data_IF_744387248563
#
_entry.id   IF_744387248563
#
_cell.length_a   1.000
_cell.length_b   1.000
_cell.length_c   1.000
_cell.angle_alpha   90.00
_cell.angle_beta   90.00
_cell.angle_gamma   90.00
#
_symmetry.space_group_name_H-M   'P 1'
#
loop_
_entity.id
_entity.type
_entity.pdbx_description
1 polymer ?
#
# COMPACT_ATOMS: atom_id res chain seq x y z
N UNK A 1 -0.78 25.48 31.42
CA UNK A 1 -0.71 23.88 30.08
C UNK A 1 -1.61 23.84 29.63
N UNK A 2 -1.59 24.02 28.33
CA UNK A 2 -2.76 23.00 27.95
C UNK A 2 -2.25 23.22 26.44
N UNK A 3 -1.55 21.97 26.21
CA UNK A 3 -1.12 20.95 25.20
C UNK A 3 -2.08 20.19 24.45
N UNK A 4 -2.68 20.37 23.43
CA UNK A 4 -3.66 19.65 22.66
C UNK A 4 -2.05 18.84 21.80
N UNK A 5 -1.91 17.61 22.13
CA UNK A 5 -1.03 17.19 21.57
C UNK A 5 -1.97 16.85 19.71
N UNK A 6 -1.22 17.33 18.45
CA UNK A 6 -2.45 17.27 17.48
C UNK A 6 -2.23 15.54 17.18
N UNK A 7 -3.44 15.31 16.97
CA UNK A 7 -3.51 13.62 16.72
C UNK A 7 -3.02 13.28 15.28
N UNK A 8 -2.48 12.25 15.15
CA UNK A 8 -2.02 12.19 13.59
C UNK A 8 -3.36 12.06 13.02
N UNK A 9 -3.10 11.94 12.02
CA UNK A 9 -4.27 11.73 10.40
C UNK A 9 -3.69 11.10 9.68
N UNK A 10 -5.33 9.91 10.00
CA UNK A 10 -5.32 8.69 8.85
C UNK A 10 -6.18 9.12 7.87
N UNK A 11 -5.57 8.43 7.21
CA UNK A 11 -6.54 8.37 5.29
C UNK A 11 -5.96 7.25 4.99
N UNK A 12 -6.93 7.00 3.91
CA UNK A 12 -7.20 5.72 2.92
C UNK A 12 -7.13 6.71 1.35
N UNK A 13 -6.80 6.10 0.37
CA UNK A 13 -6.98 6.42 -0.74
C UNK A 13 -6.43 5.00 -1.43
N UNK A 14 -7.15 4.97 -3.12
CA UNK A 14 -7.07 3.64 -3.58
C UNK A 14 -5.38 3.56 -4.17
N UNK A 15 -5.06 2.30 -4.14
CA UNK A 15 -3.70 2.32 -4.67
C UNK A 15 -3.73 2.78 -6.44
N UNK A 16 -2.25 3.10 -6.83
CA UNK A 16 -2.17 3.61 -8.10
C UNK A 16 -1.21 3.00 -8.97
N UNK A 17 -1.27 2.56 -9.93
CA UNK A 17 -0.49 2.16 -10.91
C UNK A 17 1.05 2.36 -10.28
N UNK A 18 1.16 4.19 -10.10
CA UNK A 18 2.40 4.73 -9.61
C UNK A 18 2.88 4.22 -8.39
N UNK A 19 2.29 3.92 -7.68
CA UNK A 19 2.58 3.32 -6.11
C UNK A 19 3.57 1.59 -6.57
N UNK A 20 2.98 1.03 -7.55
CA UNK A 20 3.27 -0.19 -7.74
C UNK A 20 5.19 -0.41 -7.09
N UNK A 21 6.22 0.52 -7.75
CA UNK A 21 7.54 0.62 -7.14
C UNK A 21 7.73 0.82 -5.54
N UNK A 22 6.72 1.30 -5.23
CA UNK A 22 6.81 1.81 -3.39
C UNK A 22 6.01 0.18 -3.28
N UNK A 23 5.37 -0.47 -3.74
CA UNK A 23 4.50 -1.23 -3.03
C UNK A 23 5.93 -2.35 -3.29
N UNK A 24 6.78 -3.00 -4.16
CA UNK A 24 7.79 -3.71 -4.32
C UNK A 24 8.97 -3.32 -2.91
N UNK A 25 9.28 -2.47 -2.71
CA UNK A 25 10.58 -2.02 -1.94
C UNK A 25 9.74 -2.00 -0.39
N UNK A 26 8.44 -2.33 -0.37
CA UNK A 26 7.89 -2.66 0.99
C UNK A 26 7.78 -3.99 1.27
N UNK A 27 7.56 -4.85 0.54
CA UNK A 27 7.30 -6.13 0.68
C UNK A 27 9.02 -6.88 0.11
N UNK A 28 9.80 -6.33 -0.04
CA UNK A 28 11.48 -6.77 0.00
C UNK A 28 11.69 -6.34 1.54
N UNK A 29 11.22 -5.82 2.43
CA UNK A 29 11.53 -5.28 3.83
C UNK A 29 11.36 -6.76 4.22
N UNK A 30 12.45 -7.35 5.21
CA UNK A 30 12.50 -8.90 5.69
C UNK A 30 11.39 -8.98 6.73
N UNK A 31 10.65 -8.26 7.39
CA UNK A 31 9.47 -8.80 8.12
C UNK A 31 8.34 -8.71 7.37
N UNK A 32 8.28 -8.03 6.02
CA UNK A 32 7.24 -8.10 5.14
C UNK A 32 7.33 -9.66 4.30
N UNK A 33 8.34 -9.77 3.97
CA UNK A 33 8.78 -10.01 2.85
C UNK A 33 8.95 -11.97 3.64
N UNK A 34 9.11 -12.18 4.94
CA UNK A 34 8.66 -13.25 5.70
C UNK A 34 7.08 -13.64 5.76
N UNK A 35 6.56 -12.83 5.32
CA UNK A 35 4.54 -12.98 5.84
C UNK A 35 4.12 -13.41 3.82
N UNK A 36 5.46 -12.56 2.88
CA UNK A 36 4.63 -12.39 1.95
C UNK A 36 5.12 -12.96 0.72
N UNK A 37 5.93 -13.51 0.91
CA UNK A 37 7.24 -14.16 0.24
C UNK A 37 6.54 -14.79 -1.55
N UNK A 38 6.69 -13.46 -2.19
CA UNK A 38 6.49 -13.95 -3.68
C UNK A 38 7.00 -12.73 -4.85
N UNK A 39 7.31 -13.26 -5.79
CA UNK A 39 7.78 -12.56 -6.74
C UNK A 39 6.95 -10.73 -6.40
N UNK A 40 8.19 -10.23 -6.19
CA UNK A 40 7.92 -8.65 -6.17
C UNK A 40 8.42 -7.50 -7.15
N UNK A 41 8.81 -8.17 -8.34
CA UNK A 41 9.19 -7.85 -9.87
C UNK A 41 8.44 -6.74 -10.08
N UNK A 42 7.99 -5.73 -10.78
CA UNK A 42 7.20 -4.59 -11.32
C UNK A 42 6.34 -5.78 -11.92
N UNK A 43 6.91 -6.48 -12.80
CA UNK A 43 6.15 -6.78 -13.93
C UNK A 43 4.87 -7.49 -13.00
N UNK A 44 5.25 -8.60 -12.14
CA UNK A 44 4.36 -9.40 -11.67
C UNK A 44 3.47 -8.53 -10.87
N UNK A 45 3.92 -7.38 -10.03
CA UNK A 45 3.43 -6.47 -9.37
C UNK A 45 2.05 -6.07 -10.09
N UNK A 46 2.10 -6.02 -11.83
CA UNK A 46 1.26 -5.24 -12.62
C UNK A 46 0.54 -5.78 -13.11
N UNK A 47 1.11 -7.51 -13.30
CA UNK A 47 -0.19 -8.63 -13.73
C UNK A 47 -1.30 -8.61 -12.25
N UNK A 48 -0.63 -8.57 -11.17
CA UNK A 48 -1.55 -8.73 -10.29
C UNK A 48 -2.81 -7.64 -9.62
N UNK A 49 -2.12 -6.41 -9.56
CA UNK A 49 -2.45 -5.35 -9.08
C UNK A 49 -3.18 -4.95 -10.23
N UNK A 50 -3.20 -4.61 -11.50
CA UNK A 50 -3.82 -4.02 -12.22
C UNK A 50 -5.27 -3.97 -12.51
N UNK A 51 -5.64 -5.34 -12.59
CA UNK A 51 -6.63 -5.78 -12.48
C UNK A 51 -7.81 -5.43 -11.14
N UNK A 52 -6.81 -5.41 -10.05
CA UNK A 52 -7.43 -4.59 -9.07
C UNK A 52 -7.93 -3.36 -9.09
N UNK A 53 -6.86 -2.90 -9.00
CA UNK A 53 -6.79 -1.20 -9.44
C UNK A 53 -7.70 -0.48 -10.69
N UNK A 54 -8.28 -1.61 -11.76
CA UNK A 54 -9.58 -1.74 -12.49
C UNK A 54 -10.77 -1.83 -11.96
N UNK A 55 -10.77 -2.60 -10.92
CA UNK A 55 -12.34 -3.38 -10.09
C UNK A 55 -12.73 -4.11 -10.96
N UNK A 56 -11.36 -4.91 -11.20
CA UNK A 56 -11.94 -6.46 -12.57
C UNK A 56 -11.76 -7.14 -11.45
N UNK A 57 -11.11 -6.97 -10.03
CA UNK A 57 -11.11 -7.78 -9.00
C UNK A 57 -11.84 -7.40 -7.78
N UNK A 58 -12.79 -8.30 -7.46
CA UNK A 58 -13.46 -8.26 -5.42
C UNK A 58 -12.65 -7.56 -4.68
N UNK A 59 -11.07 -7.80 -5.10
CA UNK A 59 -10.22 -7.22 -3.83
C UNK A 59 -9.91 -5.66 -4.35
N UNK A 60 -10.53 -4.93 -3.83
CA UNK A 60 -9.66 -3.08 -3.85
C UNK A 60 -8.97 -2.88 -2.60
N UNK A 61 -7.33 -2.46 -3.36
CA UNK A 61 -6.19 -2.33 -2.98
C UNK A 61 -6.47 -0.80 -2.57
N UNK A 62 -5.64 -0.37 -0.99
CA UNK A 62 -5.82 0.84 -0.94
C UNK A 62 -4.01 0.94 -0.06
N UNK A 63 -3.75 2.70 0.04
CA UNK A 63 -2.43 3.38 0.75
C UNK A 63 -3.15 3.64 1.41
N UNK A 64 -2.75 3.48 2.63
CA UNK A 64 -2.55 4.01 3.94
C UNK A 64 -1.69 4.95 3.86
N UNK A 65 -2.10 6.53 4.50
CA UNK A 65 -1.50 7.28 5.08
C UNK A 65 -1.78 8.11 6.40
N UNK A 66 -0.62 8.03 6.74
CA UNK A 66 -0.08 9.08 8.30
C UNK A 66 0.33 10.27 7.96
N UNK A 67 -0.42 11.88 8.15
CA UNK A 67 -0.38 13.26 7.84
C UNK A 67 0.35 13.08 6.29
N UNK A 68 -0.61 12.73 5.40
CA UNK A 68 -0.79 12.81 4.00
C UNK A 68 0.42 12.14 3.44
N UNK A 69 1.62 11.13 4.47
CA UNK A 69 2.41 10.41 3.91
C UNK A 69 2.50 9.27 3.40
N UNK A 70 2.53 8.19 2.54
CA UNK A 70 2.71 6.83 2.39
C UNK A 70 2.77 5.82 3.62
N UNK A 71 1.75 5.17 4.37
CA UNK A 71 2.92 4.66 5.21
C UNK A 71 2.64 2.90 5.04
N UNK A 72 1.42 2.54 3.68
CA UNK A 72 1.46 1.20 4.16
C UNK A 72 -0.07 0.96 3.53
N UNK A 73 -0.01 -0.53 3.11
CA UNK A 73 -0.62 -1.08 1.98
C UNK A 73 -2.17 -1.97 3.23
N UNK A 74 -3.04 -1.52 2.49
CA UNK A 74 -4.34 -2.82 2.80
C UNK A 74 -4.97 -3.21 1.72
N UNK A 75 -5.83 -4.10 1.84
CA UNK A 75 -6.71 -4.45 1.07
C UNK A 75 -8.09 -5.04 1.93
N UNK A 76 -9.18 -4.62 0.89
CA UNK A 76 -10.88 -5.06 1.38
C UNK A 76 -11.32 -5.98 0.32
#
# INVERSE_FOLDING_TARGET
MNGSEPRPDIAFRPLTEADLPTLARWMERPHVARIWARDTSLEALRQRYLPRIAGESPVRPWITLLDGRSLGYIQS
#
